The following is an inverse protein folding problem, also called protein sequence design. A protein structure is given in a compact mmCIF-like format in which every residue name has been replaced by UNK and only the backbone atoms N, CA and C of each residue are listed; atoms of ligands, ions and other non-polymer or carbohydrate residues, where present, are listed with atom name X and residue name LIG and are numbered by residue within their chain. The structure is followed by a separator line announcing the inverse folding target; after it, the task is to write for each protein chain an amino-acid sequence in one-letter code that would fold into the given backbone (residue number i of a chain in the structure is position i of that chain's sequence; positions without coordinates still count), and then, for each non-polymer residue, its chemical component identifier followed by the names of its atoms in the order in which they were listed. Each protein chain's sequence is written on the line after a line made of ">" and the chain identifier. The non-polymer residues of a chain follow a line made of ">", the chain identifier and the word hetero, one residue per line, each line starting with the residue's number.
data_IF_030132134502
#
_entry.id   IF_030132134502
#
_cell.length_a   1.000
_cell.length_b   1.000
_cell.length_c   1.000
_cell.angle_alpha   90.00
_cell.angle_beta   90.00
_cell.angle_gamma   90.00
#
_symmetry.space_group_name_H-M   'P 1'
#
loop_
_entity.id
_entity.type
_entity.pdbx_description
1 polymer ?
#
# COMPACT_ATOMS: atom_id res chain seq x y z
N UNK A 1 -13.96 10.42 14.80
CA UNK A 1 -12.73 10.44 13.58
C UNK A 1 -12.03 9.55 13.27
N UNK A 2 -12.50 8.45 11.63
CA UNK A 2 -11.70 7.64 11.77
C UNK A 2 -10.48 7.66 11.20
N UNK A 3 -9.42 7.42 12.10
CA UNK A 3 -7.72 7.50 11.59
C UNK A 3 -7.44 6.40 10.92
N UNK A 4 -6.37 6.07 9.96
CA UNK A 4 -5.51 5.57 9.02
C UNK A 4 -4.36 5.73 9.30
N UNK A 5 -3.68 4.93 9.83
CA UNK A 5 -2.51 5.49 9.46
C UNK A 5 -1.42 4.29 8.24
N UNK A 6 -1.04 4.68 7.09
CA UNK A 6 -0.25 3.98 6.34
C UNK A 6 1.15 4.24 6.24
N UNK A 7 1.97 2.73 6.75
CA UNK A 7 3.11 2.78 6.39
C UNK A 7 3.50 2.11 5.05
N UNK A 8 4.29 3.17 4.24
CA UNK A 8 4.67 2.55 2.65
C UNK A 8 6.02 2.00 3.12
N UNK A 9 5.86 0.24 2.86
CA UNK A 9 7.33 -0.26 2.92
C UNK A 9 7.97 -0.17 1.58
N UNK A 10 7.72 0.47 0.59
CA UNK A 10 8.47 1.51 -0.41
C UNK A 10 9.94 1.95 0.28
N UNK A 11 9.49 2.54 1.41
CA UNK A 11 10.88 3.23 2.00
C UNK A 11 11.54 2.45 3.58
N UNK A 12 11.63 1.11 3.62
CA UNK A 12 11.44 -0.08 3.89
C UNK A 12 10.80 -0.60 5.08
N UNK A 13 11.01 -1.99 5.70
CA UNK A 13 10.41 -2.92 6.77
C UNK A 13 10.22 -2.05 7.64
N UNK A 14 9.43 -3.02 8.66
CA UNK A 14 8.97 -2.14 9.99
C UNK A 14 9.49 -1.74 10.54
N UNK A 15 10.89 -2.01 11.21
CA UNK A 15 11.98 -1.35 11.60
C UNK A 15 12.63 -0.06 11.34
N UNK A 16 12.56 0.03 9.96
CA UNK A 16 13.22 1.16 9.41
C UNK A 16 12.54 2.39 9.92
N UNK A 17 10.88 2.18 10.12
CA UNK A 17 10.38 3.22 10.58
C UNK A 17 10.78 4.05 12.30
N UNK A 18 11.13 4.18 12.24
CA UNK A 18 11.80 4.33 13.65
C UNK A 18 11.20 5.71 14.52
N UNK A 19 11.45 6.87 13.48
CA UNK A 19 11.19 8.00 13.42
C UNK A 19 9.72 7.98 13.68
N UNK A 20 9.14 7.56 12.76
CA UNK A 20 7.12 7.21 13.35
C UNK A 20 6.99 6.07 14.29
N UNK A 21 7.63 5.71 14.60
CA UNK A 21 7.56 4.37 15.79
C UNK A 21 7.56 5.07 16.68
N UNK A 22 8.59 6.26 16.84
CA UNK A 22 8.58 6.75 18.19
C UNK A 22 7.84 8.32 18.37
N UNK A 23 7.21 8.43 17.13
CA UNK A 23 6.74 10.11 16.51
C UNK A 23 5.08 10.23 18.03
N UNK A 24 4.90 11.52 18.07
CA UNK A 24 3.85 11.84 19.26
C UNK A 24 2.51 11.67 18.69
N UNK A 25 2.99 12.01 17.11
CA UNK A 25 1.68 11.77 15.97
C UNK A 25 1.29 10.10 15.83
N UNK A 26 2.10 8.89 15.67
CA UNK A 26 1.30 7.83 16.14
C UNK A 26 0.59 7.52 17.48
N UNK A 27 1.68 8.05 18.48
CA UNK A 27 0.67 7.61 19.83
C UNK A 27 -0.39 7.73 19.76
N UNK A 28 -0.93 9.27 19.74
CA UNK A 28 -2.05 10.32 19.80
C UNK A 28 -2.86 9.56 18.73
N UNK A 29 -2.81 9.45 17.37
CA UNK A 29 -3.38 8.43 16.38
C UNK A 29 -4.02 7.45 17.25
N UNK A 30 -3.15 6.42 17.75
CA UNK A 30 -3.19 5.10 18.38
C UNK A 30 -4.42 4.94 20.09
N UNK A 31 -4.27 5.99 20.51
CA UNK A 31 -4.81 6.39 21.37
C UNK A 31 -6.25 6.82 20.95
N UNK A 32 -6.51 6.92 19.82
CA UNK A 32 -8.01 7.32 19.25
C UNK A 32 -8.22 6.28 17.92
N UNK A 33 -7.95 4.66 18.37
CA UNK A 33 -7.95 3.53 17.95
C UNK A 33 -7.84 3.83 16.54
N UNK A 34 -6.94 4.31 15.77
CA UNK A 34 -6.43 4.70 14.74
C UNK A 34 -5.64 2.98 14.60
N UNK A 35 -6.02 2.73 12.88
CA UNK A 35 -6.14 1.37 11.83
C UNK A 35 -4.46 1.24 11.57
N UNK A 36 -3.29 0.91 11.92
CA UNK A 36 -2.35 0.94 11.20
C UNK A 36 -2.20 0.11 9.76
N UNK A 37 -2.03 0.20 8.72
CA UNK A 37 -1.68 -0.41 7.55
C UNK A 37 -0.28 -0.54 7.21
N UNK A 38 -0.06 -1.73 6.62
CA UNK A 38 1.05 -1.86 5.44
C UNK A 38 0.57 -1.61 3.74
N UNK A 39 1.56 -0.81 3.53
CA UNK A 39 1.05 -0.88 1.72
C UNK A 39 2.98 -1.25 1.10
N UNK A 40 2.78 -2.46 1.33
CA UNK A 40 3.52 -3.09 0.26
C UNK A 40 4.25 -2.17 -0.67
N UNK A 41 6.08 -2.62 -0.59
CA UNK A 41 6.72 -2.36 -1.79
C UNK A 41 6.60 -2.94 -3.38
N UNK A 42 6.12 -1.69 -3.89
CA UNK A 42 5.85 -2.31 -5.68
C UNK A 42 7.28 -1.46 -6.18
N UNK A 43 7.68 -2.66 -7.34
CA UNK A 43 9.27 -2.11 -7.90
C UNK A 43 8.70 -0.70 -8.88
N UNK A 44 10.15 -0.20 -8.80
CA UNK A 44 9.63 1.22 -9.59
C UNK A 44 9.76 0.67 -10.97
N UNK A 45 10.17 -0.40 -11.77
CA UNK A 45 9.62 -0.50 -13.15
C UNK A 45 8.21 -1.06 -13.18
N UNK A 46 7.70 -1.63 -12.75
CA UNK A 46 5.91 -1.78 -12.68
C UNK A 46 5.42 -0.61 -12.48
N UNK A 47 5.68 0.51 -11.21
CA UNK A 47 5.01 1.58 -10.97
C UNK A 47 5.18 2.74 -12.22
N UNK A 48 6.86 3.11 -12.55
CA UNK A 48 6.70 3.62 -13.75
C UNK A 48 5.78 3.25 -14.99
N UNK A 49 6.13 1.90 -15.53
CA UNK A 49 5.11 1.49 -16.20
C UNK A 49 4.12 1.78 -16.07
N UNK A 50 2.91 1.97 -15.07
CA UNK A 50 2.12 2.46 -14.55
C UNK A 50 1.46 3.44 -15.16
N UNK A 51 2.11 4.59 -14.23
CA UNK A 51 2.42 6.09 -14.63
C UNK A 51 2.35 6.40 -15.89
N UNK A 52 3.45 6.09 -16.51
CA UNK A 52 3.89 6.56 -18.00
C UNK A 52 2.87 6.25 -18.73
N UNK A 53 1.85 4.97 -18.59
CA UNK A 53 0.61 4.85 -19.34
C UNK A 53 -0.80 5.37 -18.57
N UNK A 54 -0.53 5.94 -18.25
CA UNK A 54 -1.74 6.31 -17.07
C UNK A 54 -2.84 5.49 -16.77
N UNK A 55 -2.33 4.11 -16.36
CA UNK A 55 -3.02 2.89 -16.06
C UNK A 55 -3.79 3.01 -14.90
N UNK A 56 -4.43 2.51 -14.28
CA UNK A 56 -5.41 2.00 -13.56
C UNK A 56 -4.11 0.64 -13.40
N UNK A 57 -3.95 0.23 -11.63
CA UNK A 57 -3.48 -1.09 -11.10
C UNK A 57 -4.23 -2.41 -11.88
N UNK A 58 -5.57 -2.24 -12.36
CA UNK A 58 -6.16 -3.42 -12.66
C UNK A 58 -6.07 -3.19 -14.37
N UNK A 59 -6.07 -2.01 -14.81
CA UNK A 59 -5.59 -1.85 -16.21
C UNK A 59 -4.35 -2.71 -16.91
N UNK A 60 -3.49 -2.28 -15.67
CA UNK A 60 -1.79 -2.68 -15.72
C UNK A 60 -1.91 -4.40 -15.35
N UNK A 61 -2.86 -4.97 -14.76
CA UNK A 61 -3.01 -6.48 -14.35
C UNK A 61 -3.08 -7.14 -16.23
N UNK A 62 -3.88 -6.46 -16.92
CA UNK A 62 -3.98 -6.62 -17.78
C UNK A 62 -3.03 -6.08 -19.29
N UNK A 63 -2.31 -5.23 -19.17
CA UNK A 63 -1.56 -4.96 -20.23
C UNK A 63 -1.03 -5.70 -20.49
N UNK A 64 -1.19 -6.21 -22.09
CA UNK A 64 -0.26 -6.69 -23.21
C UNK A 64 1.27 -6.39 -23.37
N UNK A 65 1.70 -4.89 -22.77
CA UNK A 65 2.98 -4.83 -23.20
C UNK A 65 4.38 -5.06 -21.53
N UNK A 66 3.39 -5.67 -20.65
CA UNK A 66 3.44 -5.62 -19.53
C UNK A 66 3.76 -7.50 -19.23
N UNK A 67 5.39 -7.76 -18.96
CA UNK A 67 5.95 -9.16 -18.88
C UNK A 67 4.90 -9.78 -18.12
N UNK A 68 4.65 -10.92 -18.44
CA UNK A 68 4.12 -12.44 -17.23
C UNK A 68 4.76 -12.01 -15.90
N UNK A 69 5.43 -12.13 -15.81
CA UNK A 69 6.65 -11.64 -14.61
C UNK A 69 6.02 -10.53 -14.01
N UNK A 70 5.97 -9.71 -14.43
CA UNK A 70 5.62 -8.05 -13.51
C UNK A 70 4.45 -8.26 -13.34
N UNK A 71 3.51 -8.61 -14.98
CA UNK A 71 1.90 -9.24 -13.93
C UNK A 71 2.14 -9.80 -12.80
N UNK A 72 2.10 -10.63 -12.69
CA UNK A 72 2.74 -11.77 -11.25
C UNK A 72 2.95 -11.34 -9.82
N UNK A 73 3.76 -10.40 -10.28
CA UNK A 73 4.29 -9.28 -9.48
C UNK A 73 3.43 -8.47 -9.07
N UNK A 74 2.79 -7.58 -9.84
CA UNK A 74 1.79 -6.69 -9.82
C UNK A 74 0.77 -7.75 -8.74
N UNK A 75 0.36 -9.00 -9.83
CA UNK A 75 -1.00 -9.38 -9.39
C UNK A 75 -0.67 -9.56 -7.28
N UNK A 76 0.08 -9.71 -6.95
CA UNK A 76 0.41 -10.27 -5.93
C UNK A 76 0.92 -8.97 -4.62
N UNK A 77 1.40 -8.16 -5.24
CA UNK A 77 1.47 -6.74 -4.73
C UNK A 77 -0.16 -6.09 -4.18
N UNK A 78 -1.27 -6.30 -5.68
CA UNK A 78 -2.37 -5.91 -5.33
C UNK A 78 -2.77 -6.76 -4.47
N UNK A 79 -2.91 -8.11 -4.29
CA UNK A 79 -3.37 -9.15 -3.65
C UNK A 79 -2.84 -8.80 -1.76
N UNK A 80 -1.76 -8.61 -1.88
CA UNK A 80 -1.06 -8.23 -0.28
C UNK A 80 -1.35 -6.52 -0.08
N UNK A 81 -1.84 -5.83 -0.82
CA UNK A 81 -2.16 -4.39 -0.55
C UNK A 81 -3.78 -4.53 0.10
N UNK A 82 -4.86 -4.95 -1.09
CA UNK A 82 -6.20 -5.03 -0.37
C UNK A 82 -6.34 -5.74 0.95
N UNK A 83 -5.49 -7.02 0.94
CA UNK A 83 -5.92 -7.63 2.17
C UNK A 83 -5.24 -6.70 3.86
N UNK A 84 -3.95 -5.78 3.07
CA UNK A 84 -3.55 -5.10 4.24
C UNK A 84 -5.13 -3.84 4.54
N UNK A 85 -5.66 -2.86 3.19
CA UNK A 85 -6.06 -1.79 3.61
C UNK A 85 -7.91 -2.94 3.97
N UNK A 86 -8.41 -3.73 3.84
CA UNK A 86 -9.39 -4.79 4.77
C UNK A 86 -9.21 -4.61 5.90
N UNK A 87 -8.25 -4.27 6.55
CA UNK A 87 -8.52 -4.09 7.91
C UNK A 87 -8.75 -2.62 8.55
N UNK A 88 -9.02 -1.93 7.41
CA UNK A 88 -9.92 -0.60 7.69
C UNK A 88 -11.12 -0.47 6.89
N UNK A 89 -11.72 -1.46 6.29
CA UNK A 89 -12.72 -1.11 5.69
C UNK A 89 -13.87 -0.85 5.69
N UNK A 90 -14.43 -0.24 7.12
CA UNK A 90 -15.37 1.19 7.29
C UNK A 90 -14.89 1.87 7.42
N UNK A 91 -13.31 2.66 7.58
CA UNK A 91 -12.81 3.98 7.82
C UNK A 91 -12.24 3.79 6.33
N UNK A 92 -12.17 3.06 5.38
CA UNK A 92 -11.80 3.44 4.06
C UNK A 92 -13.33 3.81 3.28
N UNK A 93 -14.43 3.66 3.79
CA UNK A 93 -15.08 3.17 3.13
C UNK A 93 -15.34 2.41 1.94
N UNK A 94 -15.32 0.80 1.83
CA UNK A 94 -15.04 -0.12 1.20
C UNK A 94 -16.36 -1.06 1.38
N UNK A 95 -17.24 -0.79 2.39
CA UNK A 95 -18.24 -1.72 3.19
C UNK A 95 -18.83 -0.62 3.70
#
# INVERSE_FOLDING_TARGET
>A
VDYVLVKNLYWGTGEKFTRYNNSKARQTALSFNAIELDLPELFDDIFDFIDSNDLSFSEALEHDALTLSNQSRLFGWVDTAKSNFEKADIQLGLK
#
